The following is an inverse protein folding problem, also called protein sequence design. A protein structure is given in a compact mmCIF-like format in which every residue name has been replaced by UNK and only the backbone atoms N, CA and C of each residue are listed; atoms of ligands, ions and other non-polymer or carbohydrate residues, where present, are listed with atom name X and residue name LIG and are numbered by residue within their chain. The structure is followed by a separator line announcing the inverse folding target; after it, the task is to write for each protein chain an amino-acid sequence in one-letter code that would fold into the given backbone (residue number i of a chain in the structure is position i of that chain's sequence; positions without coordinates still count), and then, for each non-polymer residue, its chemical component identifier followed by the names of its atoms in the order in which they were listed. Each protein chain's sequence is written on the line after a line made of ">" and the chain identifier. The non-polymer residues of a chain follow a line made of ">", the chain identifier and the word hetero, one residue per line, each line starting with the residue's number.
data_IF_823777492777
#
_entry.id   IF_823777492777
#
_cell.length_a   1.000
_cell.length_b   1.000
_cell.length_c   1.000
_cell.angle_alpha   90.00
_cell.angle_beta   90.00
_cell.angle_gamma   90.00
#
_symmetry.space_group_name_H-M   'P 1'
#
loop_
_entity.id
_entity.type
_entity.pdbx_description
1 polymer ?
#
# COMPACT_ATOMS: atom_id res chain seq x y z
N UNK A 1 2.95 -0.59 -18.82
CA UNK A 1 1.73 -0.99 -17.62
C UNK A 1 2.19 -1.95 -16.48
N UNK A 2 3.19 -3.04 -16.43
CA UNK A 2 3.70 -3.65 -15.29
C UNK A 2 4.04 -2.88 -14.17
N UNK A 3 5.19 -1.75 -14.59
CA UNK A 3 5.94 -0.53 -14.17
C UNK A 3 4.06 0.33 -13.22
N UNK A 4 3.68 0.78 -13.88
CA UNK A 4 2.60 1.63 -13.65
C UNK A 4 1.50 0.64 -12.08
N UNK A 5 1.49 -0.33 -12.73
CA UNK A 5 0.40 -1.31 -11.83
C UNK A 5 1.46 -1.40 -10.26
N UNK A 6 3.20 -1.83 -10.05
CA UNK A 6 4.15 -1.27 -9.31
C UNK A 6 4.20 -0.09 -8.79
N UNK A 7 3.84 0.98 -9.35
CA UNK A 7 3.92 2.18 -8.90
C UNK A 7 2.48 2.90 -8.13
N UNK A 8 1.33 2.67 -8.60
CA UNK A 8 -0.24 2.59 -8.00
C UNK A 8 0.29 1.59 -6.83
N UNK A 9 0.83 0.70 -6.36
CA UNK A 9 1.30 0.04 -5.20
C UNK A 9 2.03 0.63 -4.43
N UNK A 10 3.24 0.87 -4.43
CA UNK A 10 4.04 2.19 -4.10
C UNK A 10 3.58 3.18 -3.33
N UNK A 11 2.54 3.73 -3.78
CA UNK A 11 1.93 5.02 -3.64
C UNK A 11 0.84 4.49 -2.50
N UNK A 12 -0.11 3.31 -2.50
CA UNK A 12 -1.26 2.65 -2.27
C UNK A 12 -1.55 1.56 -1.87
N UNK A 13 -0.87 0.84 -1.15
CA UNK A 13 -1.31 -0.69 -1.29
C UNK A 13 -2.41 -1.46 -1.18
N UNK A 14 -2.88 -0.18 -0.43
CA UNK A 14 -4.80 -0.55 -0.26
C UNK A 14 -5.68 -0.43 -1.53
N UNK A 15 -4.82 -0.38 -2.72
CA UNK A 15 -5.84 0.33 -3.71
C UNK A 15 -6.41 -1.52 -4.28
N UNK A 16 -7.40 -1.18 -4.23
CA UNK A 16 -8.00 -3.07 -5.14
C UNK A 16 -7.58 -3.02 -6.36
N UNK A 17 -8.39 -4.62 -6.91
CA UNK A 17 -7.60 -4.90 -8.50
C UNK A 17 -8.84 -4.25 -9.04
N UNK A 18 -10.30 -3.24 -8.65
CA UNK A 18 -10.98 -2.66 -9.49
C UNK A 18 -10.45 -1.54 -9.74
N UNK A 19 -10.11 -0.91 -8.27
CA UNK A 19 -9.44 0.74 -8.60
C UNK A 19 -8.37 0.40 -9.49
N UNK A 20 -7.28 -0.35 -9.61
CA UNK A 20 -6.20 -0.47 -10.42
C UNK A 20 -6.72 -0.74 -11.92
N UNK A 21 -7.79 -1.64 -12.12
CA UNK A 21 -8.49 -1.53 -13.26
C UNK A 21 -8.72 -0.24 -13.61
N UNK A 22 -9.71 0.76 -13.11
CA UNK A 22 -9.74 1.72 -13.93
C UNK A 22 -9.18 2.84 -13.97
N UNK A 23 -8.08 3.24 -12.84
CA UNK A 23 -6.63 3.72 -12.99
C UNK A 23 -5.93 3.73 -14.30
N UNK A 24 -5.48 2.26 -14.72
CA UNK A 24 -5.19 1.93 -16.38
C UNK A 24 -6.06 2.38 -17.42
N UNK A 25 -7.39 2.36 -17.00
CA UNK A 25 -8.46 3.11 -17.98
C UNK A 25 -8.56 4.25 -18.20
N UNK A 26 -8.05 5.19 -16.99
CA UNK A 26 -7.68 6.59 -16.98
C UNK A 26 -6.28 6.83 -17.81
N UNK A 27 -5.29 5.98 -17.35
CA UNK A 27 -3.83 6.68 -17.50
C UNK A 27 -3.81 6.28 -19.32
N UNK A 28 -3.87 5.22 -19.52
CA UNK A 28 -3.59 4.24 -20.75
C UNK A 28 -4.74 3.98 -21.54
N UNK A 29 -6.36 4.54 -21.44
CA UNK A 29 -7.21 4.02 -22.55
C UNK A 29 -7.20 2.42 -22.44
N UNK A 30 -6.54 1.91 -21.43
CA UNK A 30 -6.54 0.11 -22.00
C UNK A 30 -7.68 0.04 -20.31
N UNK A 31 -8.70 -1.33 -20.93
CA UNK A 31 -9.34 -2.22 -20.06
C UNK A 31 -8.90 -3.73 -20.23
N UNK A 32 -7.98 -4.07 -19.07
CA UNK A 32 -7.61 -5.41 -18.46
C UNK A 32 -8.13 -5.97 -17.40
N UNK A 33 -8.24 -7.22 -17.45
CA UNK A 33 -9.44 -8.01 -16.47
C UNK A 33 -8.55 -7.73 -14.95
N UNK A 34 -9.87 -7.94 -13.72
CA UNK A 34 -8.56 -8.07 -12.61
C UNK A 34 -7.77 -9.62 -12.63
N UNK A 35 -8.25 -10.22 -13.02
CA UNK A 35 -7.42 -11.58 -13.13
C UNK A 35 -6.31 -11.34 -14.07
N UNK A 36 -6.07 -10.35 -15.12
CA UNK A 36 -4.72 -10.51 -15.64
C UNK A 36 -4.45 -9.45 -14.68
N UNK A 37 -4.41 -8.33 -14.08
CA UNK A 37 -3.51 -7.50 -13.23
C UNK A 37 -3.11 -8.55 -12.01
N UNK A 38 -4.04 -8.87 -11.26
CA UNK A 38 -3.47 -10.31 -10.35
C UNK A 38 -2.66 -11.01 -10.76
N UNK A 39 -2.30 -11.79 -11.71
CA UNK A 39 -0.89 -12.33 -12.51
C UNK A 39 -0.25 -11.45 -12.83
N UNK A 40 -0.33 -10.70 -13.03
CA UNK A 40 0.96 -9.87 -13.35
C UNK A 40 1.59 -9.23 -12.37
N UNK A 41 0.84 -9.05 -11.21
CA UNK A 41 1.01 -8.55 -9.59
C UNK A 41 1.95 -9.35 -8.60
N UNK A 42 1.21 -11.05 -9.23
CA UNK A 42 2.25 -12.19 -8.71
C UNK A 42 3.30 -12.54 -9.61
N UNK A 43 3.32 -11.82 -10.45
CA UNK A 43 4.75 -12.04 -11.20
C UNK A 43 6.20 -11.55 -10.58
N UNK A 44 5.32 -10.26 -9.94
CA UNK A 44 6.23 -8.93 -9.19
C UNK A 44 6.28 -9.59 -7.75
N UNK A 45 6.18 -11.18 -7.41
CA UNK A 45 5.84 -10.88 -5.81
C UNK A 45 5.32 -10.49 -4.80
N UNK A 46 4.09 -9.58 -5.45
CA UNK A 46 3.28 -9.23 -4.71
C UNK A 46 1.82 -9.92 -4.19
N UNK A 47 1.70 -10.06 -2.43
CA UNK A 47 0.58 -11.35 -2.48
C UNK A 47 -0.46 -10.19 -2.20
N UNK A 48 -1.48 -10.41 -2.48
CA UNK A 48 -2.52 -10.29 -2.32
C UNK A 48 -2.64 -10.67 -0.25
N UNK A 49 -2.43 -10.13 0.28
CA UNK A 49 -2.94 -10.56 1.72
C UNK A 49 -3.87 -10.40 2.51
N UNK A 50 -4.79 -11.45 2.70
CA UNK A 50 -6.45 -11.47 2.94
C UNK A 50 -6.49 -10.76 4.31
N UNK A 51 -5.70 -10.44 5.37
CA UNK A 51 -5.64 -10.35 6.84
C UNK A 51 -5.82 -8.52 6.62
N UNK A 52 -6.18 -7.82 6.70
CA UNK A 52 -6.78 -6.37 6.70
C UNK A 52 -5.55 -5.73 6.88
N UNK A 53 -4.62 -5.17 6.11
CA UNK A 53 -3.75 -4.21 6.07
C UNK A 53 -4.08 -2.85 7.26
N UNK A 54 -3.56 -3.30 8.49
CA UNK A 54 -3.73 -2.41 9.96
C UNK A 54 -3.48 -1.09 9.31
N UNK A 55 -4.78 0.11 9.01
CA UNK A 55 -5.18 1.39 8.62
C UNK A 55 -4.77 2.09 10.32
N UNK A 56 -3.48 2.55 10.69
CA UNK A 56 -4.05 3.71 11.53
C UNK A 56 -4.20 4.87 11.26
N UNK A 57 -5.13 5.67 12.51
CA UNK A 57 -5.50 6.87 11.81
C UNK A 57 -4.47 7.85 11.77
N UNK A 58 -4.37 8.89 11.09
CA UNK A 58 -3.06 9.58 10.69
C UNK A 58 -2.49 10.55 12.27
N UNK A 59 -3.84 10.43 13.14
CA UNK A 59 -3.30 11.18 14.20
C UNK A 59 -2.58 10.48 15.26
N UNK A 60 -2.43 8.90 15.13
CA UNK A 60 -1.67 7.61 15.76
C UNK A 60 -0.38 8.07 15.52
N UNK A 61 -0.15 8.33 13.77
CA UNK A 61 1.28 8.51 13.50
C UNK A 61 1.75 9.75 13.07
N UNK A 62 1.00 10.63 14.04
CA UNK A 62 1.37 12.65 13.86
C UNK A 62 2.81 12.37 14.10
N UNK A 63 3.56 13.50 13.91
CA UNK A 63 5.12 13.75 13.99
C UNK A 63 5.70 13.82 15.26
N UNK A 64 4.52 14.19 16.20
CA UNK A 64 4.64 14.63 17.92
C UNK A 64 3.88 13.11 18.31
N UNK A 65 3.06 12.55 18.11
CA UNK A 65 3.50 11.15 19.36
C UNK A 65 4.16 10.06 18.35
N UNK A 66 4.74 10.23 17.47
CA UNK A 66 5.98 9.38 17.21
C UNK A 66 6.90 9.69 17.93
N UNK A 67 7.07 11.26 18.06
CA UNK A 67 8.48 11.48 18.80
C UNK A 67 8.06 11.16 20.15
N UNK A 68 7.15 10.85 21.18
CA UNK A 68 6.56 11.01 21.82
C UNK A 68 6.79 9.08 22.41
N UNK A 69 6.64 8.57 21.30
CA UNK A 69 6.54 7.03 21.31
C UNK A 69 8.27 6.66 21.57
N UNK A 70 8.80 7.25 20.65
CA UNK A 70 10.59 6.89 20.69
C UNK A 70 11.20 7.77 21.79
N UNK A 71 10.96 8.67 22.30
CA UNK A 71 11.47 9.09 24.07
C UNK A 71 10.75 8.58 24.89
N UNK A 72 9.69 7.61 25.30
CA UNK A 72 9.16 6.74 25.75
C UNK A 72 9.97 5.42 26.12
N UNK A 73 10.19 5.09 24.41
CA UNK A 73 11.36 3.82 24.59
C UNK A 73 12.78 4.13 24.61
N UNK A 74 12.99 4.77 24.68
CA UNK A 74 14.30 5.38 24.64
C UNK A 74 14.55 5.55 26.15
N UNK A 75 14.15 6.21 26.67
CA UNK A 75 13.99 5.44 28.10
C UNK A 75 13.77 4.79 29.31
N UNK A 76 13.34 3.94 28.75
CA UNK A 76 12.53 2.69 29.09
C UNK A 76 14.13 1.57 28.65
N UNK A 77 14.74 2.08 27.85
CA UNK A 77 15.86 1.05 27.91
C UNK A 77 17.51 1.30 28.65
N UNK A 78 17.13 2.99 28.80
CA UNK A 78 18.09 3.77 29.65
C UNK A 78 18.28 3.14 30.97
N UNK A 79 17.47 2.58 31.54
CA UNK A 79 17.14 1.78 32.87
C UNK A 79 17.83 0.06 33.17
#
# INVERSE_FOLDING_TARGET
>A
MEAALVEYIEENCLYTLAQMQEMLHFDFAVRISTSLISKKLCDKMYTMKQVHVRVEPETCNSAQNIKKRKNFADSLLAH
#
